data_IF_216659084282
#
_entry.id   IF_216659084282
#
_cell.length_a   1.000
_cell.length_b   1.000
_cell.length_c   1.000
_cell.angle_alpha   90.00
_cell.angle_beta   90.00
_cell.angle_gamma   90.00
#
_symmetry.space_group_name_H-M   'P 1'
#
loop_
_entity.id
_entity.type
_entity.pdbx_description
1 polymer ?
#
# COMPACT_ATOMS: atom_id res chain seq x y z
N UNK A 1 -6.89 0.69 10.75
CA UNK A 1 -7.13 -0.33 9.67
C UNK A 1 -6.90 0.83 8.14
N UNK A 2 -5.68 0.52 7.55
CA UNK A 2 -5.54 1.58 6.01
C UNK A 2 -6.69 2.12 5.80
N UNK A 3 -6.24 3.63 4.76
CA UNK A 3 -7.07 4.75 4.51
C UNK A 3 -6.54 5.47 3.76
N UNK A 4 -7.16 5.12 2.62
CA UNK A 4 -7.01 6.16 1.52
C UNK A 4 -8.09 7.51 1.17
N UNK A 5 -7.41 8.29 0.96
CA UNK A 5 -8.39 9.58 0.62
C UNK A 5 -7.18 10.32 -0.73
N UNK A 6 -8.38 10.57 -1.70
CA UNK A 6 -8.35 11.33 -3.20
C UNK A 6 -8.84 12.84 -2.63
N UNK A 7 -8.14 13.79 -2.89
CA UNK A 7 -8.58 15.13 -3.58
C UNK A 7 -8.38 15.61 -4.53
N UNK A 8 -9.27 15.63 -5.39
CA UNK A 8 -9.19 16.11 -6.95
C UNK A 8 -10.10 17.18 -7.52
N UNK A 9 -10.68 17.97 -6.67
CA UNK A 9 -11.76 18.83 -6.71
C UNK A 9 -11.16 20.61 -6.64
N UNK A 10 -10.41 20.35 -6.01
CA UNK A 10 -9.68 22.34 -5.68
C UNK A 10 -8.91 22.94 -7.02
N UNK A 11 -8.51 22.18 -8.43
CA UNK A 11 -8.20 23.36 -8.98
C UNK A 11 -6.66 22.96 -8.79
N UNK A 12 -6.04 23.15 -8.07
CA UNK A 12 -4.58 23.31 -7.68
C UNK A 12 -3.74 22.14 -7.78
N UNK A 13 -3.94 20.86 -7.53
CA UNK A 13 -3.42 19.89 -7.15
C UNK A 13 -4.12 18.43 -6.90
N UNK A 14 -3.78 17.52 -7.45
CA UNK A 14 -4.77 16.19 -7.27
C UNK A 14 -3.73 15.48 -5.72
N UNK A 15 -3.96 15.56 -4.52
CA UNK A 15 -3.55 15.10 -3.63
C UNK A 15 -4.15 13.64 -2.66
N UNK A 16 -3.16 12.85 -2.96
CA UNK A 16 -3.80 11.66 -2.52
C UNK A 16 -2.94 11.65 -0.76
N UNK A 17 -3.33 10.65 0.26
CA UNK A 17 -3.01 10.20 1.41
C UNK A 17 -3.97 9.05 2.03
N UNK A 18 -2.83 8.52 2.79
CA UNK A 18 -2.66 6.68 3.16
C UNK A 18 -2.38 6.80 4.14
N UNK A 19 -3.37 5.84 5.00
CA UNK A 19 -2.61 5.49 6.28
C UNK A 19 -1.92 4.17 6.27
N UNK A 20 -0.89 3.76 7.15
CA UNK A 20 -0.98 2.34 7.08
C UNK A 20 -0.26 1.83 8.59
N UNK A 21 -1.72 1.14 8.29
CA UNK A 21 -2.14 0.49 10.01
C UNK A 21 -1.59 -1.37 10.11
N UNK A 22 -0.62 -1.73 10.27
CA UNK A 22 -0.22 -3.34 10.25
C UNK A 22 -0.15 -3.56 11.64
N UNK A 23 -0.09 -4.66 11.92
CA UNK A 23 -0.20 -5.14 13.47
C UNK A 23 1.75 -5.68 14.11
N UNK A 24 2.20 -5.00 12.93
CA UNK A 24 3.84 -5.00 13.29
C UNK A 24 4.42 -4.38 12.63
N UNK A 25 5.99 -3.45 13.09
CA UNK A 25 6.58 -2.43 11.84
C UNK A 25 6.51 -3.74 10.56
N UNK A 26 6.08 -2.79 9.46
CA UNK A 26 6.59 -3.17 8.05
C UNK A 26 8.13 -3.02 7.51
N UNK A 27 8.96 -2.44 8.45
CA UNK A 27 10.22 -1.99 8.52
C UNK A 27 9.96 -0.77 7.09
N UNK A 28 9.35 0.22 7.01
CA UNK A 28 9.21 0.88 5.89
C UNK A 28 10.24 1.76 5.51
N UNK A 29 10.89 1.87 3.99
CA UNK A 29 11.93 2.57 4.00
C UNK A 29 11.54 3.13 2.24
N UNK A 30 11.32 4.57 2.25
CA UNK A 30 11.26 5.38 1.49
C UNK A 30 12.21 4.91 0.08
N UNK A 31 12.06 4.24 -0.74
CA UNK A 31 12.60 4.35 -1.81
C UNK A 31 12.41 5.08 -3.12
N UNK A 32 13.47 5.61 -3.79
CA UNK A 32 13.61 5.95 -4.80
C UNK A 32 14.08 4.97 -6.07
N UNK A 33 13.22 4.72 -6.58
CA UNK A 33 13.32 3.58 -7.81
C UNK A 33 13.97 4.82 -9.23
N UNK A 34 15.18 5.13 -8.74
CA UNK A 34 16.17 5.90 -9.76
C UNK A 34 15.20 6.00 -11.30
N UNK A 35 14.77 7.21 -11.63
CA UNK A 35 14.30 7.38 -13.23
C UNK A 35 15.99 7.31 -13.53
N UNK A 36 16.35 6.45 -14.08
CA UNK A 36 17.92 6.86 -14.75
C UNK A 36 18.07 7.43 -16.23
N UNK A 37 18.81 7.67 -16.61
CA UNK A 37 19.71 7.17 -18.04
C UNK A 37 20.55 6.16 -18.07
N UNK A 38 19.71 5.14 -18.34
CA UNK A 38 18.23 4.56 -18.98
C UNK A 38 17.55 4.22 -18.16
N UNK A 39 16.03 4.82 -18.18
CA UNK A 39 14.62 3.86 -18.03
C UNK A 39 14.85 2.55 -18.19
N UNK A 40 14.80 1.41 -17.91
CA UNK A 40 15.26 0.61 -18.28
C UNK A 40 15.33 -0.79 -17.19
N UNK A 41 15.36 -0.80 -16.19
CA UNK A 41 15.25 -1.86 -15.29
C UNK A 41 14.57 -2.89 -15.57
N UNK A 42 14.97 -3.97 -15.82
CA UNK A 42 14.56 -5.33 -15.87
C UNK A 42 14.33 -5.66 -14.57
N UNK A 43 12.70 -6.37 -14.98
CA UNK A 43 12.26 -6.66 -13.56
C UNK A 43 11.54 -8.62 -13.65
N UNK A 44 11.87 -8.47 -12.73
CA UNK A 44 10.82 -9.92 -12.84
C UNK A 44 9.85 -10.09 -11.82
N UNK A 45 8.81 -10.48 -12.38
CA UNK A 45 7.33 -10.74 -11.32
C UNK A 45 7.57 -12.22 -11.05
N UNK A 46 8.46 -13.13 -11.17
CA UNK A 46 8.58 -14.03 -10.50
C UNK A 46 9.21 -14.19 -8.78
N UNK A 47 9.93 -13.27 -9.05
CA UNK A 47 11.13 -13.28 -7.82
C UNK A 47 10.30 -12.24 -6.57
N UNK A 48 10.80 -13.22 -5.44
CA UNK A 48 10.41 -11.67 -4.08
C UNK A 48 11.57 -12.93 -3.22
N UNK A 49 12.07 -11.73 -2.67
CA UNK A 49 13.09 -11.67 -1.28
C UNK A 49 14.33 -12.37 -2.25
N UNK A 50 14.80 -12.97 -3.68
CA UNK A 50 15.77 -13.34 -4.07
C UNK A 50 15.24 -14.76 -4.68
N UNK A 51 14.16 -15.08 -4.03
CA UNK A 51 13.53 -16.72 -4.29
C UNK A 51 12.71 -16.40 -5.59
N UNK A 52 12.28 -17.45 -6.28
CA UNK A 52 11.74 -17.91 -7.17
C UNK A 52 10.18 -18.37 -6.63
N UNK A 53 9.02 -17.42 -6.82
CA UNK A 53 7.71 -17.63 -6.25
C UNK A 53 6.37 -17.70 -7.01
N UNK A 54 7.27 -17.43 -8.62
CA UNK A 54 6.45 -17.81 -9.84
C UNK A 54 7.43 -18.40 -10.74
N UNK A 55 7.03 -20.23 -10.61
CA UNK A 55 8.40 -20.94 -11.64
C UNK A 55 7.83 -20.78 -12.21
N UNK A 56 6.46 -21.11 -13.43
CA UNK A 56 6.45 -20.91 -14.77
C UNK A 56 6.17 -19.94 -15.33
N UNK A 57 6.30 -19.40 -16.14
CA UNK A 57 5.99 -17.76 -17.15
C UNK A 57 5.92 -16.87 -16.34
N UNK A 58 7.09 -16.49 -15.67
CA UNK A 58 6.42 -15.09 -14.83
C UNK A 58 6.66 -13.79 -15.77
N UNK A 59 6.02 -12.78 -15.40
CA UNK A 59 5.93 -11.28 -15.99
C UNK A 59 7.29 -10.85 -16.29
N UNK A 60 8.10 -10.60 -17.09
CA UNK A 60 9.12 -9.85 -16.85
C UNK A 60 8.70 -8.51 -17.73
N UNK A 61 9.20 -7.32 -17.03
CA UNK A 61 9.28 -6.41 -17.39
C UNK A 61 10.47 -5.14 -17.70
N UNK A 62 10.24 -4.14 -18.33
CA UNK A 62 11.30 -2.82 -18.79
C UNK A 62 10.57 -1.47 -17.68
N UNK A 63 11.07 -1.03 -16.62
CA UNK A 63 10.44 -0.32 -16.06
C UNK A 63 10.87 0.96 -17.40
N UNK A 64 9.61 1.83 -17.48
CA UNK A 64 9.11 2.98 -18.53
C UNK A 64 9.11 4.34 -17.15
N UNK A 65 8.75 4.38 -16.22
CA UNK A 65 9.08 5.35 -15.42
C UNK A 65 10.04 5.25 -14.41
N UNK A 66 10.71 5.88 -13.42
CA UNK A 66 10.83 6.33 -12.18
C UNK A 66 9.49 6.48 -11.19
N UNK A 67 10.11 5.97 -9.89
CA UNK A 67 8.83 6.23 -8.71
C UNK A 67 9.45 6.39 -7.17
N UNK A 68 9.44 7.00 -6.68
CA UNK A 68 9.16 7.03 -5.28
C UNK A 68 8.29 6.25 -4.50
N UNK A 69 8.57 5.53 -3.82
CA UNK A 69 7.24 4.27 -2.89
C UNK A 69 7.71 4.40 -1.75
N UNK A 70 7.11 3.40 -1.00
CA UNK A 70 7.57 3.04 0.53
C UNK A 70 7.40 1.64 0.30
N UNK A 71 7.84 0.90 0.78
CA UNK A 71 8.26 -0.31 0.42
C UNK A 71 7.72 -1.13 1.75
N UNK A 72 7.42 -2.15 1.79
CA UNK A 72 7.21 -3.18 2.93
C UNK A 72 7.83 -4.54 3.26
N UNK A 73 8.67 -4.51 4.22
CA UNK A 73 9.20 -5.86 4.46
C UNK A 73 10.72 -6.00 3.40
N UNK A 74 10.96 -4.81 2.86
CA UNK A 74 12.41 -4.78 2.06
C UNK A 74 11.83 -5.81 0.36
N UNK A 75 10.82 -5.66 0.38
CA UNK A 75 10.39 -7.11 -0.76
C UNK A 75 9.03 -6.34 -1.67
N UNK A 76 8.35 -5.82 -1.17
CA UNK A 76 6.66 -5.58 -1.83
C UNK A 76 6.92 -3.92 -1.63
N UNK A 77 6.35 -3.29 -2.61
CA UNK A 77 5.55 -1.71 -2.76
C UNK A 77 3.87 -1.68 -2.06
N UNK A 78 4.21 -0.99 -1.24
CA UNK A 78 2.86 -0.66 -0.29
C UNK A 78 2.67 0.78 -1.05
N UNK A 79 3.17 1.61 -1.26
CA UNK A 79 2.64 2.96 -1.97
C UNK A 79 3.35 3.63 -2.79
N UNK A 80 3.27 4.52 -3.61
CA UNK A 80 4.06 5.11 -4.73
C UNK A 80 3.32 6.16 -5.39
N UNK A 81 4.07 7.09 -5.54
CA UNK A 81 3.89 7.71 -7.14
C UNK A 81 5.52 7.78 -8.26
N UNK A 82 4.73 8.14 -9.33
CA UNK A 82 5.57 7.87 -10.72
C UNK A 82 5.68 9.46 -10.94
N UNK A 83 7.03 9.60 -12.05
CA UNK A 83 7.23 10.59 -12.49
C UNK A 83 6.28 11.39 -13.57
N UNK A 84 5.22 10.32 -13.85
CA UNK A 84 4.21 11.05 -15.06
C UNK A 84 2.89 11.10 -13.63
N UNK A 85 3.09 11.49 -12.72
CA UNK A 85 2.26 11.48 -11.87
C UNK A 85 0.71 10.26 -11.43
N UNK A 86 0.86 9.31 -11.74
CA UNK A 86 0.41 7.95 -11.41
C UNK A 86 0.55 7.61 -9.84
N UNK A 87 -0.15 7.63 -9.15
CA UNK A 87 -0.15 7.01 -7.49
C UNK A 87 -1.30 5.62 -7.49
N UNK A 88 -0.72 4.79 -6.23
CA UNK A 88 -1.12 3.77 -6.37
C UNK A 88 -0.50 2.97 -5.07
N UNK A 89 -1.70 2.50 -4.15
CA UNK A 89 -1.69 2.25 -2.30
C UNK A 89 -2.20 0.96 -2.42
N UNK A 90 -1.72 0.01 -1.50
CA UNK A 90 -2.04 -0.97 -1.64
C UNK A 90 -2.12 -1.58 0.14
N UNK A 91 -3.88 -1.38 0.01
CA UNK A 91 -4.95 -2.05 1.38
C UNK A 91 -4.46 -3.48 1.75
N UNK A 92 -4.69 -4.14 2.63
CA UNK A 92 -5.64 -4.94 2.74
C UNK A 92 -6.66 -5.29 2.86
N UNK A 93 -7.14 -6.49 2.35
CA UNK A 93 -8.85 -7.25 1.89
C UNK A 93 -8.44 -8.33 2.05
N UNK A 94 -9.21 -8.88 3.07
CA UNK A 94 -9.22 -10.52 3.90
C UNK A 94 -9.69 -11.40 2.51
N UNK A 95 -10.81 -10.84 1.84
CA UNK A 95 -11.48 -11.48 1.20
C UNK A 95 -11.12 -11.51 -0.46
N UNK A 96 -9.94 -11.23 -0.18
CA UNK A 96 -9.27 -11.34 -1.55
C UNK A 96 -8.70 -12.55 -1.89
N UNK A 97 -9.53 -12.95 -3.65
CA UNK A 97 -9.23 -14.26 -3.84
C UNK A 97 -8.82 -14.35 -5.00
N UNK A 98 -7.21 -14.61 -5.54
CA UNK A 98 -6.88 -14.58 -7.06
C UNK A 98 -7.18 -15.38 -7.51
N UNK A 99 -7.78 -17.01 -7.11
CA UNK A 99 -8.59 -17.98 -8.10
C UNK A 99 -6.72 -18.44 -8.21
N UNK A 100 -7.03 -19.92 -9.29
CA UNK A 100 -6.39 -20.70 -9.61
C UNK A 100 -5.30 -19.99 -10.12
N UNK A 101 -4.14 -20.76 -10.32
CA UNK A 101 -2.53 -20.02 -11.09
C UNK A 101 -2.90 -20.42 -12.72
N UNK A 102 -3.45 -19.41 -13.57
CA UNK A 102 -3.16 -20.02 -14.91
C UNK A 102 -2.08 -19.83 -16.10
N UNK A 103 -0.76 -20.94 -16.16
CA UNK A 103 0.27 -20.83 -16.78
C UNK A 103 0.53 -20.44 -17.66
N UNK A 104 -0.69 -20.43 -18.87
CA UNK A 104 -0.77 -19.93 -19.97
C UNK A 104 -0.80 -18.66 -19.94
N UNK A 105 -1.13 -17.95 -18.72
CA UNK A 105 -1.06 -15.86 -18.93
C UNK A 105 0.76 -15.96 -18.10
N UNK A 106 1.32 -14.59 -18.03
CA UNK A 106 2.34 -14.11 -17.61
C UNK A 106 1.99 -14.41 -15.91
N UNK A 107 2.72 -14.48 -15.10
CA UNK A 107 1.90 -14.65 -13.45
C UNK A 107 2.97 -13.34 -12.77
N UNK A 108 2.71 -12.11 -12.00
CA UNK A 108 2.90 -11.43 -11.72
C UNK A 108 2.96 -11.48 -9.73
N UNK A 109 3.72 -11.85 -8.98
CA UNK A 109 3.44 -12.04 -7.77
C UNK A 109 3.05 -10.88 -7.18
N UNK A 110 1.64 -10.83 -6.29
CA UNK A 110 1.35 -9.64 -5.86
C UNK A 110 1.70 -8.36 -5.10
N UNK A 111 2.63 -8.31 -4.53
CA UNK A 111 3.50 -7.78 -3.89
C UNK A 111 4.33 -6.80 -4.88
N UNK A 112 4.50 -7.18 -5.78
CA UNK A 112 5.31 -6.52 -7.10
C UNK A 112 3.59 -6.01 -7.89
N UNK A 113 2.82 -5.43 -7.27
CA UNK A 113 1.67 -5.29 -7.85
C UNK A 113 2.12 -4.02 -8.21
N UNK A 114 2.03 -3.24 -7.40
CA UNK A 114 1.89 -1.54 -7.55
C UNK A 114 3.30 -1.00 -8.44
N UNK A 115 4.33 -2.09 -7.75
CA UNK A 115 5.79 -1.83 -9.04
C UNK A 115 5.21 -1.56 -10.15
N UNK A 116 4.79 -2.74 -10.98
CA UNK A 116 4.29 -3.11 -11.87
C UNK A 116 3.58 -2.07 -12.61
N UNK A 117 2.66 -1.22 -12.25
CA UNK A 117 1.80 -0.33 -12.60
C UNK A 117 3.05 1.40 -12.54
N UNK A 118 3.25 1.19 -11.42
CA UNK A 118 4.29 2.46 -11.78
C UNK A 118 5.32 2.21 -12.63
N UNK A 119 6.21 1.46 -12.52
CA UNK A 119 7.05 1.27 -13.48
C UNK A 119 6.18 1.76 -15.22
N UNK A 120 5.21 0.93 -15.51
CA UNK A 120 4.70 0.59 -16.74
C UNK A 120 3.73 1.73 -17.38
N UNK A 121 2.97 2.35 -16.42
CA UNK A 121 1.75 3.15 -16.64
C UNK A 121 1.86 4.99 -16.33
N UNK A 122 1.40 5.82 -17.56
CA UNK A 122 1.56 7.25 -17.27
C UNK A 122 0.10 7.62 -16.44
N UNK A 123 -1.15 7.07 -16.73
CA UNK A 123 -2.62 7.26 -16.45
C UNK A 123 -3.14 6.11 -15.50
N UNK A 124 -4.32 6.01 -14.85
CA UNK A 124 -4.97 5.08 -15.05
C UNK A 124 -5.49 4.31 -15.66
N UNK A 125 -5.77 4.73 -17.07
CA UNK A 125 -6.81 3.96 -17.51
C UNK A 125 -5.13 3.21 -18.33
N UNK A 126 -3.94 3.56 -18.59
CA UNK A 126 -3.27 2.66 -18.68
C UNK A 126 -2.45 1.89 -18.09
N UNK A 127 -2.49 2.22 -16.26
CA UNK A 127 -2.77 1.23 -15.26
C UNK A 127 -3.35 -0.31 -15.24
N UNK A 128 -5.02 -0.15 -15.82
CA UNK A 128 -5.56 -1.01 -15.94
C UNK A 128 -5.61 -2.12 -17.13
N UNK A 129 -5.53 -1.33 -17.79
CA UNK A 129 -4.78 -2.11 -19.47
C UNK A 129 -3.39 -3.03 -19.23
N UNK A 130 -2.69 -2.60 -18.20
CA UNK A 130 -1.63 -3.32 -18.24
C UNK A 130 -1.72 -4.96 -17.10
N UNK A 131 -2.73 -4.76 -16.90
CA UNK A 131 -3.23 -5.62 -15.91
C UNK A 131 -4.00 -6.86 -16.80
N UNK A 132 -3.92 -6.49 -18.12
CA UNK A 132 -4.63 -7.71 -18.98
C UNK A 132 -3.77 -8.82 -19.19
N UNK A 133 -2.24 -8.01 -19.00
CA UNK A 133 -1.23 -8.94 -19.78
C UNK A 133 -0.32 -10.16 -18.83
N UNK A 134 -0.95 -9.54 -17.73
CA UNK A 134 -0.71 -10.51 -16.51
C UNK A 134 -2.07 -11.14 -15.47
N UNK A 135 -1.32 -12.35 -14.83
CA UNK A 135 -2.27 -12.78 -13.87
C UNK A 135 -1.49 -12.88 -12.47
N UNK A 136 -2.12 -11.96 -11.36
CA UNK A 136 -2.01 -12.15 -10.41
C UNK A 136 -1.32 -13.55 -9.14
N UNK A 137 -0.58 -13.57 -8.72
CA UNK A 137 0.00 -15.05 -8.02
C UNK A 137 0.03 -14.32 -6.02
N UNK A 138 -0.14 -15.31 -5.46
CA UNK A 138 -0.90 -15.41 -4.27
C UNK A 138 1.06 -15.19 -3.87
N UNK A 139 1.34 -14.67 -2.89
CA UNK A 139 2.43 -14.97 -2.21
C UNK A 139 2.28 -14.61 -0.65
N UNK A 140 3.14 -14.62 0.45
CA UNK A 140 3.45 -14.10 1.60
C UNK A 140 4.42 -13.74 2.68
N UNK A 141 4.78 -12.99 2.74
CA UNK A 141 5.92 -12.75 3.85
C UNK A 141 5.35 -12.66 4.76
N UNK A 142 6.53 -13.15 6.01
CA UNK A 142 6.61 -13.46 7.49
C UNK A 142 5.16 -14.08 8.21
N UNK A 143 5.12 -14.94 7.28
CA UNK A 143 3.46 -15.38 7.83
C UNK A 143 2.16 -14.75 7.35
N UNK A 144 2.09 -14.02 7.01
CA UNK A 144 1.15 -13.01 6.30
C UNK A 144 0.66 -12.89 4.91
N UNK A 145 -0.60 -14.08 4.40
CA UNK A 145 -1.06 -13.50 3.25
C UNK A 145 -1.08 -12.01 2.90
N UNK A 146 -0.50 -11.86 1.43
CA UNK A 146 -0.69 -10.49 0.68
C UNK A 146 -2.02 -10.93 0.31
N UNK A 147 -2.86 -10.77 1.36
CA UNK A 147 -4.69 -10.35 0.47
C UNK A 147 -4.74 -8.89 0.46
N UNK A 148 -4.96 -8.56 -0.47
CA UNK A 148 -4.97 -6.74 -0.73
C UNK A 148 -5.33 -6.36 -1.91
N UNK A 149 -6.04 -4.81 -2.19
CA UNK A 149 -6.52 -4.45 -3.09
C UNK A 149 -5.50 -2.97 -3.37
N UNK A 150 -5.88 -2.77 -4.56
CA UNK A 150 -5.22 -1.58 -5.06
C UNK A 150 -6.11 -0.37 -5.68
N UNK A 151 -6.02 1.26 -5.03
CA UNK A 151 -6.50 2.18 -5.31
C UNK A 151 -5.23 2.95 -6.29
N UNK A 152 -6.04 3.50 -7.21
CA UNK A 152 -5.39 4.36 -8.48
C UNK A 152 -5.54 5.69 -8.14
N UNK A 153 -4.91 6.73 -8.76
CA UNK A 153 -5.27 8.00 -9.19
C UNK A 153 -3.95 8.50 -10.18
N UNK A 154 -4.00 9.48 -11.05
CA UNK A 154 -3.07 10.12 -11.53
C UNK A 154 -3.55 11.30 -11.29
N UNK A 155 -2.37 11.91 -12.08
CA UNK A 155 -2.90 13.50 -12.57
C UNK A 155 -3.80 14.57 -13.18
N UNK A 156 -4.33 13.94 -13.55
CA UNK A 156 -6.03 14.28 -13.95
C UNK A 156 -6.76 14.25 -12.87
N UNK A 157 -6.89 13.42 -11.87
CA UNK A 157 -7.97 13.41 -10.80
C UNK A 157 -8.77 12.36 -11.01
N UNK A 158 -7.91 11.29 -12.44
CA UNK A 158 -8.75 10.09 -12.33
C UNK A 158 -8.89 9.16 -10.83
N UNK A 159 -9.81 7.98 -11.06
CA UNK A 159 -9.22 7.10 -9.98
C UNK A 159 -10.16 5.91 -10.47
N UNK A 160 -9.28 4.55 -9.85
CA UNK A 160 -9.53 3.42 -10.47
C UNK A 160 -9.22 2.53 -8.63
N UNK A 161 -10.28 1.55 -8.41
CA UNK A 161 -10.30 0.64 -7.50
C UNK A 161 -10.19 -0.92 -7.85
N UNK A 162 -9.05 -1.73 -7.84
CA UNK A 162 -8.94 -3.07 -8.38
C UNK A 162 -8.74 -3.57 -6.87
N UNK A 163 -9.95 -4.52 -7.39
CA UNK A 163 -10.22 -6.15 -6.05
C UNK A 163 -9.78 -7.30 -6.75
N UNK A 164 -9.73 -8.71 -6.13
CA UNK A 164 -9.90 -9.48 -6.70
C UNK A 164 -10.30 -10.42 -5.75
N UNK A 165 -11.59 -10.65 -6.38
CA UNK A 165 -12.80 -11.18 -5.74
C UNK A 165 -13.44 -13.01 -6.27
N UNK A 166 -13.55 -13.68 -5.83
CA UNK A 166 -14.32 -15.22 -6.64
C UNK A 166 -13.02 -15.76 -7.71
N UNK A 167 -12.06 -15.41 -7.65
CA UNK A 167 -10.86 -15.38 -8.70
C UNK A 167 -11.00 -14.46 -9.80
N UNK A 168 -11.95 -13.58 -9.81
CA UNK A 168 -11.86 -12.24 -10.91
C UNK A 168 -11.22 -10.87 -10.31
N UNK A 169 -10.78 -10.43 -11.11
CA UNK A 169 -10.61 -8.99 -11.38
C UNK A 169 -11.68 -8.33 -11.21
N UNK A 170 -12.42 -7.15 -10.40
CA UNK A 170 -13.30 -6.25 -10.07
C UNK A 170 -12.50 -4.59 -10.32
N UNK A 171 -13.01 -4.06 -10.77
CA UNK A 171 -12.84 -2.57 -11.39
C UNK A 171 -13.55 -1.73 -11.03
N UNK A 172 -13.53 -0.77 -10.18
CA UNK A 172 -14.45 0.15 -9.88
C UNK A 172 -13.45 1.28 -10.57
N UNK A 173 -14.30 2.30 -11.35
CA UNK A 173 -12.99 3.51 -12.66
C UNK A 173 -14.66 4.44 -12.40
N UNK A 174 -14.09 5.36 -11.33
CA UNK A 174 -14.72 6.39 -11.93
C UNK A 174 -13.46 8.00 -10.97
N UNK A 175 -13.91 9.04 -11.24
CA UNK A 175 -13.62 10.40 -10.31
C UNK A 175 -13.53 10.25 -9.38
N UNK A 176 -14.83 9.80 -8.78
CA UNK A 176 -15.69 10.09 -7.91
C UNK A 176 -15.18 9.46 -6.52
N UNK A 177 -14.76 8.32 -6.96
CA UNK A 177 -14.43 6.92 -5.91
C UNK A 177 -13.26 7.33 -5.27
N UNK A 178 -13.33 8.40 -4.38
CA UNK A 178 -12.13 9.13 -3.73
C UNK A 178 -11.32 8.41 -2.42
N UNK A 179 -12.63 7.62 -1.83
CA UNK A 179 -12.22 7.14 -0.66
C UNK A 179 -12.08 5.63 -0.50
N UNK A 180 -10.97 4.83 -0.23
CA UNK A 180 -11.04 3.62 0.19
C UNK A 180 -10.26 3.00 1.61
N UNK A 181 -10.97 1.72 1.98
CA UNK A 181 -10.65 1.24 3.42
C UNK A 181 -10.25 -0.15 2.63
N UNK A 182 -10.45 -0.96 4.03
CA UNK A 182 -9.72 -2.45 4.14
C UNK A 182 -11.15 -3.29 3.25
N UNK A 183 -11.83 -3.07 4.28
CA UNK A 183 -13.36 -4.14 4.30
C UNK A 183 -14.51 -3.38 4.75
N UNK A 184 -15.64 -3.75 3.70
CA UNK A 184 -15.89 -4.91 2.94
C UNK A 184 -15.34 -4.59 1.57
N UNK A 185 -15.22 -5.20 1.31
CA UNK A 185 -15.59 -5.18 -0.58
C UNK A 185 -15.80 -3.59 -1.19
N UNK A 186 -15.45 -3.61 -2.48
CA UNK A 186 -15.68 -1.97 -2.32
C UNK A 186 -16.96 -1.46 -2.49
N UNK A 187 -17.61 -2.55 -3.16
CA UNK A 187 -19.34 -2.01 -3.10
C UNK A 187 -20.06 -2.11 -2.20
N UNK A 188 -19.45 -2.66 -1.11
CA UNK A 188 -20.41 -2.59 0.06
C UNK A 188 -19.88 -1.13 0.45
N UNK A 189 -18.69 -0.68 0.56
CA UNK A 189 -18.12 0.92 1.16
C UNK A 189 -18.94 1.57 0.27
N UNK A 190 -19.20 1.43 -1.34
CA UNK A 190 -20.11 2.22 -1.71
C UNK A 190 -21.20 2.46 -1.18
N UNK A 191 -22.08 1.35 -0.64
CA UNK A 191 -23.37 1.18 -0.29
C UNK A 191 -23.32 1.79 0.71
N UNK A 192 -22.70 1.66 2.52
CA UNK A 192 -22.52 2.58 3.15
C UNK A 192 -21.94 3.52 3.19
N UNK A 193 -21.62 3.92 2.41
CA UNK A 193 -21.29 5.53 2.19
C UNK A 193 -22.50 6.21 2.02
N UNK A 194 -23.48 5.68 0.51
CA UNK A 194 -24.73 5.86 0.61
C UNK A 194 -25.44 6.15 1.60
N UNK A 195 -25.89 5.21 2.54
CA UNK A 195 -26.46 5.27 3.39
C UNK A 195 -26.04 6.23 4.61
N UNK A 196 -24.67 5.97 4.99
CA UNK A 196 -24.16 7.43 5.70
C UNK A 196 -25.03 9.20 5.18
N UNK A 197 -24.83 9.16 3.79
CA UNK A 197 -25.10 10.29 2.75
C UNK A 197 -26.75 10.44 3.48
N UNK A 198 -27.73 9.15 2.96
CA UNK A 198 -28.80 9.53 3.60
C UNK A 198 -29.03 9.65 4.84
N UNK A 199 -28.61 9.18 5.76
CA UNK A 199 -28.73 10.09 7.19
C UNK A 199 -28.77 10.90 7.34
N UNK A 200 -27.39 11.77 6.57
CA UNK A 200 -27.09 13.54 7.18
C UNK A 200 -28.19 14.04 6.73
N UNK A 201 -28.98 13.40 5.43
CA UNK A 201 -29.95 14.25 4.69
C UNK A 201 -31.38 14.05 5.55
N UNK A 202 -32.01 12.66 6.21
CA UNK A 202 -32.56 12.45 6.99
C UNK A 202 -32.60 13.80 8.06
N UNK A 203 -31.70 13.68 8.66
CA UNK A 203 -31.40 14.79 9.95
C UNK A 203 -31.77 16.32 9.52
N UNK A 204 -31.70 16.40 8.05
CA UNK A 204 -32.09 17.89 7.69
C UNK A 204 -31.17 18.69 7.33
N UNK A 205 -29.57 17.80 7.07
CA UNK A 205 -28.43 18.57 6.71
C UNK A 205 -27.74 18.21 5.20
N UNK A 206 -27.70 18.79 4.53
CA UNK A 206 -26.79 18.93 2.91
C UNK A 206 -25.86 18.71 3.25
N UNK A 207 -24.69 19.05 4.62
CA UNK A 207 -23.71 18.04 4.32
C UNK A 207 -23.26 17.79 5.77
N UNK A 208 -22.64 16.84 6.44
CA UNK A 208 -22.37 16.41 7.30
C UNK A 208 -22.06 17.48 8.64
N UNK A 209 -22.29 17.44 9.83
CA UNK A 209 -22.41 18.52 10.83
C UNK A 209 -21.81 17.77 12.23
N UNK A 210 -21.81 18.46 12.87
CA UNK A 210 -20.82 18.01 14.71
C UNK A 210 -22.57 17.52 14.87
N UNK A 211 -23.64 17.57 14.44
CA UNK A 211 -24.77 16.31 15.26
C UNK A 211 -24.93 15.33 14.39
N UNK A 212 -24.26 15.02 13.33
CA UNK A 212 -24.60 13.84 12.42
C UNK A 212 -23.36 12.65 13.29
N UNK A 213 -23.94 12.00 14.10
CA UNK A 213 -23.32 10.58 14.30
C UNK A 213 -22.68 9.84 13.62
N UNK A 214 -21.41 9.78 14.33
CA UNK A 214 -20.48 8.88 13.71
C UNK A 214 -19.45 8.05 14.16
N UNK A 215 -19.24 7.40 13.21
CA UNK A 215 -18.83 5.87 14.42
C UNK A 215 -17.33 6.75 14.69
N UNK A 216 -16.73 6.57 15.61
CA UNK A 216 -15.10 6.88 16.08
C UNK A 216 -14.42 5.77 16.54
N UNK A 217 -14.58 4.63 15.76
CA UNK A 217 -13.79 3.34 16.26
C UNK A 217 -12.92 3.06 14.85
N UNK A 218 -12.03 2.25 14.92
CA UNK A 218 -11.04 1.89 14.11
C UNK A 218 -11.33 0.78 13.04
N UNK A 219 -12.71 0.29 12.91
CA UNK A 219 -13.01 -0.69 12.07
C UNK A 219 -13.00 -0.34 10.58
N UNK A 220 -13.05 -0.79 9.66
CA UNK A 220 -12.90 -0.68 8.09
C UNK A 220 -14.40 -0.43 7.57
N UNK A 221 -15.30 -1.28 8.18
CA UNK A 221 -16.31 -1.31 7.50
C UNK A 221 -16.77 -0.23 7.96
N UNK A 222 -17.04 0.64 9.07
CA UNK A 222 -17.63 1.89 9.69
C UNK A 222 -16.89 2.76 8.46
N UNK A 223 -17.84 3.72 7.88
CA UNK A 223 -17.12 4.45 6.82
C UNK A 223 -16.12 5.69 7.38
N UNK A 224 -15.24 6.04 7.18
CA UNK A 224 -14.41 6.94 7.37
C UNK A 224 -15.16 8.28 7.08
N UNK A 225 -16.07 8.42 7.92
CA UNK A 225 -16.91 9.40 8.25
C UNK A 225 -16.68 10.88 8.17
N UNK A 226 -15.31 10.79 8.30
CA UNK A 226 -14.28 12.24 8.20
C UNK A 226 -13.80 12.87 6.95
N UNK A 227 -13.62 11.42 6.01
CA UNK A 227 -13.40 12.19 4.60
C UNK A 227 -14.11 12.03 3.70
N UNK A 228 -15.17 11.41 3.45
CA UNK A 228 -16.21 11.18 2.46
C UNK A 228 -17.20 12.36 2.30
N UNK A 229 -16.86 12.46 3.72
CA UNK A 229 -18.00 13.94 4.04
C UNK A 229 -17.16 15.17 4.53
N UNK A 230 -16.08 15.55 3.92
CA UNK A 230 -15.15 16.71 4.07
C UNK A 230 -14.72 16.81 2.41
N UNK A 231 -15.58 16.74 1.40
CA UNK A 231 -15.91 17.27 0.06
C UNK A 231 -15.89 19.10 0.52
N UNK A 232 -14.99 19.98 0.32
CA UNK A 232 -14.70 20.89 0.66
C UNK A 232 -16.15 21.75 -0.31
N UNK A 233 -17.18 21.72 -0.32
CA UNK A 233 -18.40 22.50 -0.80
C UNK A 233 -17.34 24.04 -1.20
N UNK A 234 -17.88 24.62 -2.17
CA UNK A 234 -17.27 26.07 -2.78
C UNK A 234 -17.92 26.56 -1.67
N UNK A 235 -16.85 26.50 -0.68
CA UNK A 235 -17.35 28.28 0.38
C UNK A 235 -16.23 28.96 -0.29
N UNK A 236 -16.40 30.06 -0.71
CA UNK A 236 -15.74 31.63 -1.26
C UNK A 236 -14.88 31.90 0.45
N UNK A 237 -13.83 31.73 0.14
CA UNK A 237 -12.71 32.67 0.92
C UNK A 237 -13.26 33.97 1.50
N UNK A 238 -13.62 33.84 2.72
CA UNK A 238 -14.08 35.39 3.29
C UNK A 238 -12.69 36.39 2.67
N UNK A 239 -13.76 37.46 1.99
CA UNK A 239 -12.38 38.48 1.66
C UNK A 239 -11.42 38.94 2.81
N UNK A 240 -10.46 39.28 2.16
CA UNK A 240 -9.41 40.08 2.99
C UNK A 240 -9.93 40.71 4.18
N UNK A 241 -10.01 40.75 5.52
CA UNK A 241 -10.21 41.39 6.51
C UNK A 241 -9.74 41.00 7.58
N UNK A 242 -8.64 41.14 8.72
CA UNK A 242 -7.75 40.93 9.62
C UNK A 242 -7.70 39.47 10.20
N UNK A 243 -6.06 39.23 9.93
CA UNK A 243 -5.30 38.25 10.70
C UNK A 243 -6.06 38.42 12.44
N UNK A 244 -6.40 37.79 12.82
CA UNK A 244 -6.33 37.75 14.49
C UNK A 244 -6.30 36.10 14.47
N UNK A 245 -4.91 36.01 15.35
CA UNK A 245 -4.44 34.79 15.58
C UNK A 245 -4.82 34.54 16.84
N UNK A 246 -5.84 33.39 16.89
CA UNK A 246 -6.34 32.56 18.10
C UNK A 246 -4.92 31.68 18.94
N UNK A 247 -4.33 32.15 19.39
CA UNK A 247 -2.67 31.36 19.66
C UNK A 247 -3.78 29.99 20.76
N UNK A 248 -3.31 28.68 20.46
CA UNK A 248 -3.96 28.05 21.68
C UNK A 248 -2.56 27.52 22.13
N UNK A 249 -2.46 28.28 23.02
CA UNK A 249 -1.57 28.70 24.74
C UNK A 249 -1.05 26.98 25.30
N UNK A 250 0.00 26.32 24.51
CA UNK A 250 0.36 25.30 25.91
C UNK A 250 1.60 25.77 26.69
N UNK A 251 1.04 26.08 28.07
CA UNK A 251 2.35 26.82 29.19
C UNK A 251 3.17 25.81 29.21
N UNK A 252 4.13 25.98 29.16
CA UNK A 252 5.81 25.18 29.67
C UNK A 252 6.42 26.03 30.79
N UNK A 253 6.45 25.70 31.95
CA UNK A 253 7.35 26.09 32.81
C UNK A 253 8.75 25.97 32.58
N UNK A 254 9.27 26.96 32.59
CA UNK A 254 10.74 27.04 32.92
C UNK A 254 12.09 27.58 32.45
N UNK A 255 12.88 28.57 32.91
CA UNK A 255 13.84 28.81 32.05
C UNK A 255 15.08 28.94 32.39
N UNK A 256 15.92 28.90 31.35
CA UNK A 256 17.31 29.81 31.44
C UNK A 256 19.20 28.20 31.84
N UNK A 257 19.19 28.61 30.51
CA UNK A 257 20.82 29.83 30.61
C UNK A 257 21.37 29.43 29.37
N UNK A 258 21.77 30.60 28.53
CA UNK A 258 23.14 30.86 27.87
C UNK A 258 24.07 29.98 27.27
N UNK A 259 24.73 29.83 26.54
CA UNK A 259 25.96 29.71 25.86
C UNK A 259 27.03 28.95 24.98
N UNK A 260 27.30 29.62 24.04
CA UNK A 260 28.43 28.80 23.42
C UNK A 260 27.96 28.74 21.78
N UNK A 261 28.94 29.41 21.28
CA UNK A 261 29.29 29.01 19.76
C UNK A 261 30.59 27.93 19.40
N UNK A 262 30.54 27.15 18.77
CA UNK A 262 32.01 26.10 18.36
C UNK A 262 31.52 24.89 17.32
N UNK A 263 31.35 25.17 16.34
CA UNK A 263 32.81 24.37 15.35
C UNK A 263 31.91 23.55 14.48
N UNK A 264 32.35 23.22 13.27
CA UNK A 264 32.09 22.33 11.67
C UNK A 264 32.08 21.15 12.58
N UNK A 265 30.72 20.30 12.31
CA UNK A 265 30.48 18.52 12.64
C UNK A 265 31.23 17.74 11.44
N UNK A 266 32.24 17.01 11.76
CA UNK A 266 32.86 16.03 10.51
C UNK A 266 32.11 14.64 10.17
N UNK A 267 31.43 14.21 9.41
CA UNK A 267 30.74 13.19 9.23
C UNK A 267 31.71 12.16 9.61
N UNK A 268 30.38 11.40 10.50
CA UNK A 268 30.76 10.02 10.96
C UNK A 268 30.81 8.56 10.08
N UNK A 269 32.13 7.98 10.31
CA UNK A 269 32.77 6.77 9.10
C UNK A 269 31.46 5.46 9.09
N UNK A 270 31.49 5.25 8.11
CA UNK A 270 30.44 4.11 7.61
C UNK A 270 31.29 2.71 8.40
N UNK A 271 29.80 2.13 9.03
CA UNK A 271 30.25 0.76 9.84
C UNK A 271 30.22 0.28 9.03
N UNK A 272 30.81 -0.93 8.51
CA UNK A 272 30.60 -2.07 7.84
C UNK A 272 30.29 -3.50 8.51
N UNK A 273 29.28 -4.22 8.06
CA UNK A 273 28.84 -5.32 8.85
C UNK A 273 29.78 -6.75 9.24
N UNK A 274 29.96 -6.81 10.03
CA UNK A 274 30.95 -8.24 9.96
C UNK A 274 30.38 -9.29 10.18
N UNK A 275 30.81 -9.82 8.84
CA UNK A 275 30.28 -11.64 8.20
C UNK A 275 31.01 -12.53 9.39
N UNK A 276 30.36 -13.32 10.28
CA UNK A 276 30.45 -14.77 10.62
C UNK A 276 30.78 -16.10 10.24
N UNK A 277 31.36 -17.04 9.89
CA UNK A 277 30.49 -18.22 9.21
C UNK A 277 30.09 -18.88 10.10
N UNK A 278 28.80 -19.32 9.64
CA UNK A 278 27.96 -20.61 10.44
C UNK A 278 28.36 -21.77 9.82
N UNK A 279 29.58 -22.56 10.86
CA UNK A 279 29.16 -24.18 10.53
C UNK A 279 28.51 -25.13 10.12
N UNK A 280 28.48 -25.89 9.25
CA UNK A 280 27.18 -26.94 8.65
C UNK A 280 27.31 -27.83 9.40
N UNK A 281 26.11 -28.29 9.90
CA UNK A 281 25.53 -29.22 11.06
C UNK A 281 25.33 -30.57 9.90
N UNK A 282 26.04 -31.64 10.05
CA UNK A 282 26.28 -32.48 9.81
C UNK A 282 25.05 -33.72 9.51
N UNK A 283 24.60 -34.42 8.42
CA UNK A 283 23.41 -35.46 8.53
C UNK A 283 23.41 -36.37 8.97
N UNK A 284 21.74 -36.84 9.00
CA UNK A 284 21.45 -37.61 9.98
C UNK A 284 21.76 -39.20 9.31
N UNK A 285 22.47 -40.05 9.64
CA UNK A 285 22.35 -41.21 8.99
C UNK A 285 21.48 -42.37 9.69
N UNK A 286 20.90 -42.86 9.11
CA UNK A 286 19.99 -44.17 9.70
C UNK A 286 20.61 -45.33 11.03
N UNK A 287 19.78 -45.11 11.65
CA UNK A 287 20.16 -46.72 12.39
C UNK A 287 19.67 -47.88 11.89
N UNK A 288 20.71 -48.35 11.64
CA UNK A 288 20.42 -50.33 11.40
C UNK A 288 20.04 -51.29 12.43
N UNK A 289 19.19 -51.69 12.58
CA UNK A 289 19.15 -52.83 13.71
C UNK A 289 19.89 -53.97 13.78
N UNK A 290 20.44 -54.38 14.76
CA UNK A 290 21.38 -56.01 14.64
C UNK A 290 19.92 -57.04 14.49
N UNK A 291 21.10 -58.15 13.76
CA UNK A 291 20.35 -59.18 13.33
C UNK A 291 19.58 -60.15 14.51
N UNK A 292 18.07 -60.55 14.95
CA UNK A 292 17.93 -61.81 15.74
C UNK A 292 18.99 -63.14 15.67
N UNK A 293 19.21 -64.21 16.28
CA UNK A 293 19.76 -65.71 16.30
C UNK A 293 18.50 -66.75 16.03
N UNK A 294 18.84 -67.44 15.44
CA UNK A 294 18.12 -68.50 14.77
C UNK A 294 17.32 -69.39 16.22
N UNK A 295 16.38 -70.01 15.81
CA UNK A 295 15.46 -70.52 17.11
C UNK A 295 16.27 -72.14 17.11
N UNK A 296 15.72 -72.28 19.03
CA UNK A 296 16.56 -73.54 19.02
C UNK A 296 14.80 -74.47 19.53
N UNK A 297 15.32 -75.67 18.94
CA UNK A 297 13.99 -76.71 19.23
C UNK A 297 14.20 -77.33 20.53
N UNK A 298 13.09 -77.31 21.77
CA UNK A 298 12.84 -78.61 22.06
C UNK A 298 11.48 -77.90 23.33
#
# INVERSE_FOLDING_TARGET
MCTRILWNTGGHAVLAGRTMDWPESTEPVLTVFPPPPPRGVERDGGKLGGTDVVGDNPLLWTSRFGSIVTTVYGAGTADGLNEAGLAAHMLYLDSTDLGPRDPGRPGLQIALWIQYLLDGAATVAEALDLLDTCRMVPVGMRGFAATVHVALEDASGDSAVVEHLGGRRQVHHDRSYTVMTNEPPYDEQLRLLREQVRIVRELGHGEPVSEVPVPGNVNAVDPPSWSATSRPGSRPLPGRSEASAASCGIRHPGAARKGGVRGPVEPAAAIAPRSAPLRPTAAGQPRTRPPRAPPNQS
#
